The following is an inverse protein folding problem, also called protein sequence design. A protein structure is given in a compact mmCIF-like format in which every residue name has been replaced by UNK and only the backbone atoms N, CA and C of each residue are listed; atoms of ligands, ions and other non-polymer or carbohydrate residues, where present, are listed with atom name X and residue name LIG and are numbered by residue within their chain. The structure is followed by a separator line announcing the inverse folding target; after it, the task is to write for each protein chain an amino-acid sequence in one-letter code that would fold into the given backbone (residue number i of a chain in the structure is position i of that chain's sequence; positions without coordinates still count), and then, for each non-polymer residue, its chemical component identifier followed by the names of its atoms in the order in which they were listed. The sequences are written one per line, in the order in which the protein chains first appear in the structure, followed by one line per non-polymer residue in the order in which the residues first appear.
data_IF_101306113569
#
_entry.id   IF_101306113569
#
_cell.length_a   1.000
_cell.length_b   1.000
_cell.length_c   1.000
_cell.angle_alpha   90.00
_cell.angle_beta   90.00
_cell.angle_gamma   90.00
#
_symmetry.space_group_name_H-M   'P 1'
#
loop_
_entity.id
_entity.type
_entity.pdbx_description
1 polymer ?
#
# COMPACT_ATOMS: atom_id res chain seq x y z
N UNK A 1 48.54 -27.71 32.52
CA UNK A 1 48.33 -26.26 32.08
C UNK A 1 47.67 -26.01 30.71
N UNK A 2 45.97 -26.14 30.55
CA UNK A 2 45.28 -25.40 28.87
C UNK A 2 45.70 -24.35 28.85
N UNK A 3 46.47 -24.11 27.35
CA UNK A 3 45.95 -22.62 26.83
C UNK A 3 44.58 -22.38 26.51
N UNK A 4 44.16 -21.09 27.56
CA UNK A 4 42.95 -20.36 26.71
C UNK A 4 43.03 -19.64 25.32
N UNK A 5 42.35 -20.15 24.28
CA UNK A 5 42.49 -19.78 22.92
C UNK A 5 41.30 -17.91 23.46
N UNK A 6 41.98 -16.96 22.23
CA UNK A 6 41.33 -15.68 22.63
C UNK A 6 40.17 -15.69 21.34
N UNK A 7 39.04 -14.93 22.23
CA UNK A 7 37.94 -14.85 21.94
C UNK A 7 37.60 -13.71 20.89
N UNK A 8 37.15 -14.13 19.42
CA UNK A 8 36.87 -13.38 17.76
C UNK A 8 35.98 -12.63 18.42
N UNK A 9 36.47 -11.11 18.46
CA UNK A 9 35.19 -10.00 18.83
C UNK A 9 34.82 -9.52 17.72
N UNK A 10 33.30 -10.32 17.54
CA UNK A 10 32.52 -9.96 16.80
C UNK A 10 32.03 -8.27 16.54
N UNK A 11 32.92 -7.53 15.39
CA UNK A 11 32.35 -6.06 15.08
C UNK A 11 31.45 -6.44 14.37
N UNK A 12 30.35 -5.57 15.44
CA UNK A 12 29.05 -4.79 14.77
C UNK A 12 29.62 -4.12 14.08
N UNK A 13 28.82 -4.35 12.46
CA UNK A 13 29.13 -3.32 11.61
C UNK A 13 27.84 -2.31 11.93
N UNK A 14 27.86 -1.36 12.05
CA UNK A 14 26.58 -0.27 11.84
C UNK A 14 26.63 -0.42 11.21
N UNK A 15 25.46 -0.74 10.70
CA UNK A 15 24.64 -0.23 8.84
C UNK A 15 24.02 1.40 8.82
N UNK A 16 24.83 2.41 8.98
CA UNK A 16 24.45 3.40 8.69
C UNK A 16 22.98 3.21 7.31
N UNK A 17 21.73 3.73 8.88
CA UNK A 17 20.58 4.14 8.21
C UNK A 17 20.38 5.02 7.25
N UNK A 18 20.35 4.49 5.72
CA UNK A 18 20.32 5.25 4.64
C UNK A 18 19.12 6.08 4.66
N UNK A 19 18.81 7.27 5.05
CA UNK A 19 17.36 7.90 4.81
C UNK A 19 16.49 7.64 4.01
N UNK A 20 15.69 7.09 4.57
CA UNK A 20 14.58 7.18 2.85
C UNK A 20 14.50 8.34 2.78
N UNK A 21 14.84 8.55 1.54
CA UNK A 21 13.58 9.69 1.07
C UNK A 21 12.63 9.51 1.41
N UNK A 22 11.79 11.07 1.60
CA UNK A 22 10.58 10.86 1.41
C UNK A 22 10.30 11.07 -0.50
N UNK A 23 8.89 10.14 -0.63
CA UNK A 23 8.48 10.85 -1.40
C UNK A 23 7.91 11.90 -2.37
N UNK A 24 9.06 12.66 -2.07
CA UNK A 24 8.02 13.90 -1.93
C UNK A 24 9.23 15.03 -3.68
N UNK A 25 9.67 14.09 -4.33
CA UNK A 25 9.95 15.13 -5.86
C UNK A 25 8.30 15.66 -6.85
N UNK A 26 8.66 16.96 -6.50
CA UNK A 26 7.34 17.30 -6.99
C UNK A 26 7.33 16.88 -8.69
N UNK A 27 6.20 16.21 -8.81
CA UNK A 27 5.79 15.76 -10.21
C UNK A 27 4.30 16.33 -10.24
N UNK A 28 4.25 17.49 -10.95
CA UNK A 28 2.78 18.06 -11.50
C UNK A 28 2.30 16.91 -11.96
N UNK A 29 0.90 16.28 -11.91
CA UNK A 29 0.38 15.01 -11.88
C UNK A 29 -0.55 14.61 -11.15
N UNK A 30 -1.77 14.24 -11.75
CA UNK A 30 -2.84 13.82 -10.97
C UNK A 30 -2.76 12.35 -10.95
N UNK A 31 -2.78 11.71 -9.34
CA UNK A 31 -2.43 10.34 -9.60
C UNK A 31 -3.80 9.55 -8.84
N UNK A 32 -3.62 8.54 -8.66
CA UNK A 32 -4.76 7.50 -8.23
C UNK A 32 -3.72 7.04 -6.87
N UNK A 33 -4.49 7.17 -5.83
CA UNK A 33 -3.97 6.59 -4.56
C UNK A 33 -5.18 5.30 -4.17
N UNK A 34 -4.44 4.62 -4.25
CA UNK A 34 -5.32 3.11 -3.80
C UNK A 34 -5.02 2.49 -2.08
N UNK A 35 -6.24 2.98 -1.64
CA UNK A 35 -6.56 2.43 -0.65
C UNK A 35 -7.67 0.72 -0.12
N UNK A 36 -6.89 0.09 0.85
CA UNK A 36 -7.01 -0.78 0.97
C UNK A 36 -7.35 -1.44 2.44
N UNK A 37 -8.40 -1.95 2.41
CA UNK A 37 -9.34 -1.91 3.96
C UNK A 37 -9.49 -3.60 3.84
N UNK A 38 -9.79 -4.23 5.09
CA UNK A 38 -10.56 -5.47 5.28
C UNK A 38 -12.04 -5.06 5.37
N UNK A 39 -12.59 -5.66 4.95
CA UNK A 39 -14.32 -5.65 4.71
C UNK A 39 -14.81 -6.94 6.25
N UNK A 40 -15.78 -6.34 6.54
CA UNK A 40 -16.48 -6.74 7.55
C UNK A 40 -17.94 -7.15 6.40
N UNK A 41 -18.04 -6.96 5.56
CA UNK A 41 -19.82 -7.45 4.62
C UNK A 41 -18.98 -6.66 3.35
N UNK A 42 -19.87 -7.38 2.36
CA UNK A 42 -19.74 -7.22 1.10
C UNK A 42 -20.41 -6.55 0.36
N UNK A 43 -21.79 -6.16 1.01
CA UNK A 43 -23.13 -5.59 0.99
C UNK A 43 -22.67 -4.35 -0.21
N UNK A 44 -22.77 -3.73 -1.39
CA UNK A 44 -22.48 -2.80 -2.23
C UNK A 44 -20.98 -2.81 -2.38
N UNK A 45 -20.49 -3.82 -2.86
CA UNK A 45 -18.95 -3.80 -3.33
C UNK A 45 -19.09 -4.75 -4.81
N UNK A 46 -18.54 -4.54 -5.39
CA UNK A 46 -18.28 -5.34 -6.54
C UNK A 46 -17.56 -6.26 -6.49
N UNK A 47 -17.21 -7.70 -6.88
CA UNK A 47 -16.22 -8.68 -7.00
C UNK A 47 -15.09 -8.42 -8.13
N UNK A 48 -13.82 -8.45 -7.85
CA UNK A 48 -13.20 -8.24 -8.76
C UNK A 48 -11.91 -9.30 -9.08
N UNK A 49 -11.37 -9.71 -9.64
CA UNK A 49 -10.11 -10.98 -9.60
C UNK A 49 -9.37 -10.11 -9.81
N UNK A 50 -8.24 -10.75 -8.78
CA UNK A 50 -6.79 -9.86 -8.53
C UNK A 50 -5.74 -11.08 -8.53
N UNK A 51 -4.50 -10.74 -9.17
CA UNK A 51 -3.86 -11.21 -8.89
C UNK A 51 -3.06 -11.88 -7.64
N UNK A 52 -2.69 -13.14 -7.34
CA UNK A 52 -2.41 -13.71 -5.90
C UNK A 52 -1.48 -12.72 -5.20
N UNK A 53 0.01 -12.92 -6.29
CA UNK A 53 1.07 -12.06 -5.55
C UNK A 53 0.28 -11.08 -5.05
N UNK A 54 -0.26 -9.75 -6.01
CA UNK A 54 -1.46 -8.84 -5.14
C UNK A 54 -1.74 -8.46 -3.81
N UNK A 55 -2.56 -9.57 -3.80
CA UNK A 55 -3.77 -9.81 -2.68
C UNK A 55 -2.17 -10.22 -1.66
N UNK A 56 -1.18 -10.83 -1.64
CA UNK A 56 -0.84 -11.41 -0.59
C UNK A 56 0.09 -10.38 0.06
N UNK A 57 0.88 -9.33 -0.89
CA UNK A 57 1.47 -8.39 -0.73
C UNK A 57 0.27 -7.19 0.56
N UNK A 58 -0.82 -7.44 -0.19
CA UNK A 58 -1.75 -6.74 0.41
C UNK A 58 -2.04 -6.96 1.84
N UNK A 59 -2.43 -7.93 1.62
CA UNK A 59 -3.04 -9.45 3.17
C UNK A 59 -1.48 -9.14 3.97
N UNK A 60 -0.34 -8.93 4.11
CA UNK A 60 0.78 -8.89 4.64
C UNK A 60 1.01 -7.46 5.28
N UNK A 61 0.13 -6.76 4.46
CA UNK A 61 0.10 -5.03 4.78
C UNK A 61 -0.79 -4.88 6.58
N UNK A 62 -2.40 -5.57 5.69
CA UNK A 62 -3.32 -5.62 7.10
C UNK A 62 -3.58 -6.14 7.84
N UNK A 63 -2.40 -7.50 7.98
CA UNK A 63 -2.13 -8.52 9.38
C UNK A 63 -1.15 -7.85 10.23
N UNK A 64 -0.63 -6.56 9.83
CA UNK A 64 0.46 -5.63 11.09
C UNK A 64 -0.32 -5.01 11.45
N UNK A 65 -1.33 -4.27 10.95
CA UNK A 65 -2.12 -3.73 11.55
C UNK A 65 -3.81 -4.22 12.35
N UNK A 66 -3.81 -5.23 11.79
CA UNK A 66 -5.17 -6.22 12.44
C UNK A 66 -4.59 -6.68 13.64
N UNK A 67 -5.23 -6.76 14.91
CA UNK A 67 -5.36 -6.98 16.25
C UNK A 67 -5.74 -8.22 16.72
N UNK A 68 -7.17 -7.91 15.41
CA UNK A 68 -7.90 -9.31 16.10
C UNK A 68 -7.26 -10.49 15.62
N UNK A 69 -7.47 -12.02 16.55
CA UNK A 69 -7.04 -13.05 16.00
C UNK A 69 -8.00 -13.93 14.80
N UNK A 70 -8.76 -13.84 14.89
CA UNK A 70 -10.06 -14.46 13.98
C UNK A 70 -9.66 -13.58 12.66
N UNK A 71 -10.03 -12.73 12.48
CA UNK A 71 -9.56 -11.85 11.53
C UNK A 71 -8.31 -11.85 10.67
N UNK A 72 -7.40 -11.97 11.39
CA UNK A 72 -5.89 -12.35 11.03
C UNK A 72 -5.67 -13.98 10.57
N UNK A 73 -6.68 -15.20 11.11
CA UNK A 73 -6.72 -16.07 10.34
C UNK A 73 -7.22 -16.46 9.14
N UNK A 74 -8.71 -15.54 8.78
CA UNK A 74 -9.14 -15.30 7.72
C UNK A 74 -7.98 -14.79 6.75
N UNK A 75 -7.37 -13.94 6.92
CA UNK A 75 -6.19 -12.54 6.27
C UNK A 75 -5.87 -14.21 5.96
N UNK A 76 -4.89 -14.95 6.72
CA UNK A 76 -3.76 -15.96 6.15
C UNK A 76 -4.56 -16.71 5.02
N UNK A 77 -5.59 -17.46 5.21
CA UNK A 77 -6.49 -18.35 4.12
C UNK A 77 -6.98 -18.14 3.02
N UNK A 78 -6.71 -16.58 3.13
CA UNK A 78 -7.16 -15.43 2.13
C UNK A 78 -8.80 -15.97 1.68
N UNK A 79 -9.54 -15.93 2.53
CA UNK A 79 -11.17 -15.97 2.97
C UNK A 79 -11.61 -14.53 3.71
N UNK A 80 -10.73 -13.84 3.87
CA UNK A 80 -11.20 -12.19 4.20
C UNK A 80 -11.43 -11.54 3.38
N UNK A 81 -12.68 -10.74 2.94
CA UNK A 81 -13.22 -10.01 2.16
C UNK A 81 -12.36 -8.87 2.14
N UNK A 82 -11.93 -8.17 0.80
CA UNK A 82 -11.26 -7.03 0.94
C UNK A 82 -11.46 -5.73 -0.04
N UNK A 83 -11.22 -5.05 0.42
CA UNK A 83 -12.13 -3.38 -0.22
C UNK A 83 -11.25 -2.48 -0.88
N UNK A 84 -11.19 -2.13 -2.06
CA UNK A 84 -10.22 -1.37 -2.28
C UNK A 84 -10.83 0.13 -3.09
N UNK A 85 -10.51 0.91 -2.33
CA UNK A 85 -10.80 2.23 -2.76
C UNK A 85 -9.97 3.24 -3.83
N UNK A 86 -10.00 3.52 -5.30
CA UNK A 86 -9.20 4.30 -5.42
C UNK A 86 -9.68 6.00 -5.25
N UNK A 87 -8.84 6.59 -5.18
CA UNK A 87 -8.80 8.31 -5.21
C UNK A 87 -7.98 8.88 -5.92
N UNK A 88 -8.14 9.93 -6.67
CA UNK A 88 -7.84 10.71 -7.64
C UNK A 88 -7.05 12.00 -6.62
N UNK A 89 -5.87 11.72 -6.72
CA UNK A 89 -5.05 12.93 -5.85
C UNK A 89 -3.64 13.51 -6.02
N UNK A 90 -3.63 14.55 -5.63
CA UNK A 90 -2.37 14.87 -6.00
C UNK A 90 -2.12 16.85 -6.76
N UNK A 91 -1.38 17.00 -6.79
CA UNK A 91 -1.49 18.42 -7.19
C UNK A 91 -1.28 18.61 -8.61
N UNK A 92 -1.75 19.79 -9.20
CA UNK A 92 -1.90 20.32 -10.83
C UNK A 92 -2.05 21.63 -10.44
N UNK A 93 -0.63 22.44 -11.23
CA UNK A 93 -0.19 23.67 -11.60
C UNK A 93 -1.52 24.63 -12.28
N UNK A 94 -2.47 25.16 -11.13
CA UNK A 94 -3.57 26.00 -11.21
C UNK A 94 -5.01 25.82 -11.41
N UNK A 95 -4.85 24.35 -11.07
CA UNK A 95 -5.96 23.49 -10.62
C UNK A 95 -6.29 22.36 -9.57
N UNK A 96 -7.06 21.29 -9.63
CA UNK A 96 -7.48 20.49 -8.85
C UNK A 96 -7.49 19.24 -9.86
N UNK A 97 -6.71 17.44 -8.91
CA UNK A 97 -7.39 16.38 -9.07
C UNK A 97 -8.97 15.67 -9.41
N UNK A 98 -9.34 15.33 -10.64
CA UNK A 98 -10.38 15.06 -10.99
C UNK A 98 -10.50 14.20 -11.82
N UNK A 99 -11.47 13.29 -10.98
CA UNK A 99 -12.25 11.75 -12.19
C UNK A 99 -13.06 12.28 -13.30
N UNK A 100 -12.37 12.02 -14.68
CA UNK A 100 -13.11 12.11 -15.65
C UNK A 100 -13.18 11.13 -16.09
N UNK A 101 -14.20 10.52 -16.81
CA UNK A 101 -15.39 10.16 -17.58
C UNK A 101 -15.05 9.84 -19.09
N UNK A 102 -14.05 9.10 -19.12
CA UNK A 102 -13.30 9.01 -20.75
C UNK A 102 -14.38 7.74 -21.87
N UNK A 103 -14.91 7.36 -21.18
CA UNK A 103 -16.26 6.03 -21.95
C UNK A 103 -16.98 5.39 -20.74
N UNK A 104 -17.61 4.51 -21.45
CA UNK A 104 -18.51 4.06 -20.42
C UNK A 104 -17.69 2.72 -18.97
N UNK A 105 -18.01 3.49 -18.04
CA UNK A 105 -17.16 3.37 -16.84
C UNK A 105 -15.55 3.10 -16.51
N UNK A 106 -14.82 3.91 -18.09
CA UNK A 106 -13.75 4.26 -17.90
C UNK A 106 -13.19 5.65 -17.17
N UNK A 107 -12.49 5.43 -16.03
CA UNK A 107 -12.26 7.00 -15.17
C UNK A 107 -10.66 7.19 -15.41
N UNK A 108 -10.41 8.15 -15.58
CA UNK A 108 -9.05 8.65 -15.58
C UNK A 108 -8.85 10.01 -15.06
N UNK A 109 -7.75 9.91 -13.70
CA UNK A 109 -7.56 11.28 -13.07
C UNK A 109 -6.66 11.72 -13.63
N UNK A 110 -7.06 13.25 -13.91
CA UNK A 110 -7.00 14.38 -14.50
C UNK A 110 -6.33 15.55 -14.05
N UNK A 111 -5.82 16.34 -14.57
CA UNK A 111 -6.05 17.98 -13.49
C UNK A 111 -7.08 19.12 -14.41
N UNK A 112 -8.36 19.06 -13.61
CA UNK A 112 -9.17 20.06 -13.95
C UNK A 112 -8.83 21.46 -13.58
N UNK A 113 -9.44 22.22 -14.37
CA UNK A 113 -9.11 23.65 -14.34
C UNK A 113 -10.64 24.54 -14.37
N UNK A 114 -10.72 25.55 -13.50
CA UNK A 114 -11.65 26.59 -14.25
C UNK A 114 -11.99 26.82 -15.24
N UNK A 115 -13.10 26.56 -15.42
CA UNK A 115 -14.00 26.77 -17.00
C UNK A 115 -14.55 27.91 -17.37
#
# INVERSE_FOLDING_TARGET
MPARKPASARTKRASAARPRRPPGGGATGCTYEQTWTQLTNTRGYVQVWVREEQYEKIAKHLLKRTKEKYARTLLRQRLAPLGVTWKCTGTCEGGWCQEHVIGENTFVCECGYFT
#
